data_IF_909133361096
#
_entry.id   IF_909133361096
#
_cell.length_a   1.000
_cell.length_b   1.000
_cell.length_c   1.000
_cell.angle_alpha   90.00
_cell.angle_beta   90.00
_cell.angle_gamma   90.00
#
_symmetry.space_group_name_H-M   'P 1'
#
loop_
_entity.id
_entity.type
_entity.pdbx_description
1 polymer ?
#
# COMPACT_ATOMS: atom_id res chain seq x y z
N UNK A 1 30.76 44.90 -49.03
CA UNK A 1 31.46 43.60 -49.72
C UNK A 1 31.24 42.49 -48.87
N UNK A 2 30.74 41.73 -48.52
CA UNK A 2 29.64 41.09 -49.88
C UNK A 2 28.98 40.13 -48.99
N UNK A 3 27.82 39.94 -48.61
CA UNK A 3 26.71 39.34 -48.82
C UNK A 3 26.96 37.69 -49.89
N UNK A 4 26.43 36.65 -49.20
CA UNK A 4 25.77 35.48 -50.02
C UNK A 4 24.56 34.98 -49.48
N UNK A 5 23.60 35.66 -49.92
CA UNK A 5 22.19 35.22 -49.72
C UNK A 5 21.87 34.12 -50.11
N UNK A 6 20.88 32.87 -49.76
CA UNK A 6 20.07 32.08 -50.11
C UNK A 6 19.01 32.14 -49.89
N UNK A 7 17.99 32.08 -50.50
CA UNK A 7 16.21 32.44 -50.09
C UNK A 7 15.68 31.12 -50.70
N UNK A 8 14.39 30.54 -50.20
CA UNK A 8 13.12 29.39 -50.47
C UNK A 8 12.82 29.12 -51.66
N UNK A 9 12.24 28.30 -51.88
CA UNK A 9 10.88 28.06 -52.25
C UNK A 9 10.55 26.79 -52.50
N UNK A 10 9.27 26.18 -51.82
CA UNK A 10 8.03 25.50 -51.96
C UNK A 10 8.45 24.17 -52.53
N UNK A 11 7.43 22.97 -51.77
CA UNK A 11 6.43 22.08 -51.95
C UNK A 11 5.35 21.99 -51.11
N UNK A 12 4.20 21.98 -50.65
CA UNK A 12 3.29 21.74 -50.24
C UNK A 12 2.32 20.63 -50.42
N UNK A 13 1.76 19.58 -49.46
CA UNK A 13 1.05 18.58 -49.79
C UNK A 13 1.11 17.21 -49.63
N UNK A 14 0.25 16.06 -49.38
CA UNK A 14 0.09 16.04 -48.02
C UNK A 14 -0.20 14.12 -47.57
N UNK A 15 -0.30 14.25 -45.65
CA UNK A 15 -0.17 12.86 -45.48
C UNK A 15 -1.19 11.97 -45.74
N UNK A 16 -1.13 10.91 -46.01
CA UNK A 16 -2.35 9.82 -46.24
C UNK A 16 -1.99 8.77 -45.10
N UNK A 17 -2.49 7.94 -44.70
CA UNK A 17 -2.83 7.18 -43.51
C UNK A 17 -3.12 5.60 -44.77
N UNK A 18 -1.96 4.73 -43.76
CA UNK A 18 -2.66 3.59 -44.28
C UNK A 18 -0.84 3.23 -43.65
N UNK A 19 -0.88 2.10 -42.81
CA UNK A 19 -1.48 0.61 -42.62
C UNK A 19 -1.36 0.25 -41.56
N UNK A 20 -2.40 -0.15 -41.09
CA UNK A 20 -2.73 -1.52 -39.37
C UNK A 20 -3.05 -2.57 -40.00
N UNK A 21 -2.26 -3.46 -39.81
CA UNK A 21 -2.03 -4.97 -39.71
C UNK A 21 -3.15 -6.00 -39.00
N UNK A 22 -4.33 -6.07 -39.71
CA UNK A 22 -5.69 -6.69 -39.35
C UNK A 22 -4.79 -8.40 -40.21
N UNK A 23 -4.70 -9.40 -39.19
CA UNK A 23 -5.08 -10.75 -39.58
C UNK A 23 -6.30 -11.47 -39.63
N UNK A 24 -6.69 -12.08 -40.93
CA UNK A 24 -8.33 -12.48 -40.98
C UNK A 24 -8.00 -14.32 -40.31
N UNK A 25 -9.64 -13.94 -39.80
CA UNK A 25 -10.44 -14.77 -39.78
C UNK A 25 -10.22 -16.45 -39.73
N UNK A 26 -10.66 -17.21 -38.80
CA UNK A 26 -11.43 -18.90 -38.63
C UNK A 26 -12.49 -18.98 -37.96
N UNK A 27 -13.46 -18.68 -38.74
CA UNK A 27 -14.92 -19.79 -38.45
C UNK A 27 -15.25 -21.05 -39.14
N UNK A 28 -15.74 -22.30 -38.32
CA UNK A 28 -16.43 -22.77 -38.55
C UNK A 28 -17.31 -23.36 -38.01
N UNK A 29 -18.47 -23.50 -38.01
CA UNK A 29 -19.98 -24.29 -37.76
C UNK A 29 -20.66 -23.94 -36.45
N UNK A 30 -21.33 -23.31 -36.55
CA UNK A 30 -22.83 -23.86 -37.48
C UNK A 30 -23.97 -24.53 -36.42
N UNK A 31 -24.62 -23.88 -35.78
CA UNK A 31 -26.30 -23.94 -34.92
C UNK A 31 -27.16 -23.10 -35.07
N UNK A 32 -27.97 -22.72 -35.75
CA UNK A 32 -29.18 -21.58 -35.68
C UNK A 32 -29.99 -22.00 -34.78
N UNK A 33 -30.99 -21.19 -34.11
CA UNK A 33 -32.58 -21.17 -34.02
C UNK A 33 -32.67 -20.00 -33.40
N UNK A 34 -33.66 -18.86 -34.32
CA UNK A 34 -34.31 -17.85 -34.21
C UNK A 34 -35.90 -17.86 -33.80
N UNK A 35 -36.49 -18.07 -32.57
CA UNK A 35 -37.54 -17.96 -32.51
C UNK A 35 -38.21 -16.10 -32.55
N UNK A 36 -39.18 -16.28 -33.21
CA UNK A 36 -39.87 -15.28 -33.20
C UNK A 36 -41.31 -14.92 -32.52
N UNK A 37 -41.79 -14.00 -31.64
CA UNK A 37 -43.21 -13.91 -31.14
C UNK A 37 -44.19 -13.90 -31.86
N UNK A 38 -45.11 -14.57 -31.63
CA UNK A 38 -46.39 -13.80 -32.13
C UNK A 38 -47.68 -13.90 -31.19
N UNK A 39 -48.63 -13.00 -31.23
CA UNK A 39 -49.70 -12.99 -30.18
C UNK A 39 -51.50 -13.25 -30.88
N UNK A 40 -52.46 -13.85 -30.06
CA UNK A 40 -53.50 -13.80 -29.81
C UNK A 40 -53.88 -15.32 -30.40
N UNK A 41 -55.54 -15.67 -29.80
CA UNK A 41 -56.25 -15.52 -29.02
C UNK A 41 -57.44 -16.12 -28.46
N UNK A 42 -57.86 -15.98 -27.82
CA UNK A 42 -59.56 -16.81 -27.27
C UNK A 42 -59.82 -18.30 -27.66
N UNK A 43 -60.41 -18.97 -26.64
CA UNK A 43 -62.14 -19.02 -25.64
C UNK A 43 -63.27 -19.93 -26.38
N UNK A 44 -63.64 -20.93 -25.67
CA UNK A 44 -64.83 -21.44 -25.49
C UNK A 44 -65.30 -22.38 -24.01
N UNK A 45 -66.41 -21.67 -23.71
CA UNK A 45 -66.69 -22.38 -22.23
C UNK A 45 -67.91 -23.37 -21.94
N UNK A 46 -67.80 -23.82 -20.86
CA UNK A 46 -69.64 -24.09 -20.36
C UNK A 46 -70.14 -25.52 -20.74
N UNK A 47 -71.38 -26.08 -20.08
CA UNK A 47 -71.18 -26.00 -18.68
C UNK A 47 -72.01 -27.55 -17.68
N UNK A 48 -72.15 -27.02 -16.53
CA UNK A 48 -73.31 -27.60 -15.57
C UNK A 48 -72.93 -29.13 -14.86
N UNK A 49 -73.18 -28.38 -13.30
CA UNK A 49 -73.94 -29.99 -12.34
C UNK A 49 -72.96 -30.67 -11.59
N UNK A 50 -73.45 -31.24 -10.38
CA UNK A 50 -74.01 -30.96 -9.58
C UNK A 50 -73.63 -31.53 -7.76
N UNK A 51 -73.85 -31.60 -6.65
CA UNK A 51 -73.68 -31.66 -5.42
C UNK A 51 -72.91 -33.26 -4.52
N UNK A 52 -72.44 -32.49 -3.41
CA UNK A 52 -72.30 -33.81 -2.48
C UNK A 52 -70.93 -34.34 -2.27
N UNK A 53 -70.33 -33.90 -0.98
CA UNK A 53 -69.39 -34.56 -0.01
C UNK A 53 -70.32 -35.12 1.07
N UNK A 54 -69.55 -36.06 1.98
CA UNK A 54 -68.12 -37.16 2.24
C UNK A 54 -67.86 -38.42 1.80
N UNK A 55 -66.88 -39.19 1.18
CA UNK A 55 -66.42 -40.14 2.38
C UNK A 55 -64.72 -40.18 1.69
N UNK A 56 -64.00 -40.16 3.04
CA UNK A 56 -62.65 -40.75 3.12
C UNK A 56 -61.66 -41.99 1.48
N UNK A 57 -60.88 -41.34 1.08
CA UNK A 57 -60.02 -41.96 1.29
C UNK A 57 -58.82 -41.18 0.47
N UNK A 58 -57.49 -41.58 1.22
CA UNK A 58 -56.10 -40.32 0.79
C UNK A 58 -55.91 -41.12 -0.25
N UNK A 59 -56.10 -40.42 -1.23
CA UNK A 59 -54.74 -40.92 -2.47
C UNK A 59 -54.17 -39.46 -3.34
N UNK A 60 -53.39 -39.47 -3.43
CA UNK A 60 -52.21 -38.69 -4.37
C UNK A 60 -52.52 -37.37 -4.52
N UNK A 61 -52.27 -36.58 -3.44
CA UNK A 61 -52.55 -35.04 -3.78
C UNK A 61 -50.61 -34.36 -2.57
N UNK A 62 -50.33 -35.45 -2.12
CA UNK A 62 -48.93 -34.98 -1.49
C UNK A 62 -47.43 -34.64 -2.08
N UNK A 63 -47.62 -34.89 -3.15
CA UNK A 63 -46.39 -35.08 -3.93
C UNK A 63 -46.02 -34.06 -4.73
N UNK A 64 -46.56 -32.78 -4.88
CA UNK A 64 -46.01 -31.92 -6.26
C UNK A 64 -46.44 -30.49 -5.11
N UNK A 65 -46.32 -30.51 -3.71
CA UNK A 65 -45.78 -29.00 -3.05
C UNK A 65 -44.79 -29.53 -1.91
N UNK A 66 -43.82 -30.70 -2.48
CA UNK A 66 -42.69 -31.35 -1.49
C UNK A 66 -41.75 -30.99 -2.20
N UNK A 67 -41.83 -30.77 -3.31
CA UNK A 67 -40.68 -30.34 -4.43
C UNK A 67 -40.52 -28.79 -4.63
N UNK A 68 -40.88 -27.60 -4.41
CA UNK A 68 -40.87 -26.22 -4.24
C UNK A 68 -41.01 -26.09 -2.62
N UNK A 69 -40.40 -26.31 -1.98
CA UNK A 69 -39.77 -26.08 -0.37
C UNK A 69 -38.41 -26.31 -0.20
N UNK A 70 -37.86 -27.50 -0.70
CA UNK A 70 -36.49 -27.48 -0.92
C UNK A 70 -35.41 -27.39 -1.87
N UNK A 71 -36.19 -25.90 -2.42
CA UNK A 71 -35.21 -24.78 -3.38
C UNK A 71 -34.73 -23.98 -2.64
N UNK A 72 -34.96 -23.20 -1.25
CA UNK A 72 -34.22 -22.16 -1.04
C UNK A 72 -33.62 -22.34 0.30
N UNK A 73 -32.70 -23.28 0.59
CA UNK A 73 -31.70 -24.04 1.71
C UNK A 73 -30.58 -24.53 1.01
N UNK A 74 -29.57 -23.53 -0.20
CA UNK A 74 -28.79 -24.11 -0.61
C UNK A 74 -27.96 -22.91 -1.41
N UNK A 75 -28.08 -21.74 -0.90
CA UNK A 75 -26.44 -21.03 -0.80
C UNK A 75 -26.07 -20.92 0.70
N UNK A 76 -25.98 -21.55 1.14
CA UNK A 76 -24.71 -22.04 2.65
C UNK A 76 -24.18 -23.36 2.74
N UNK A 77 -23.37 -23.36 1.53
CA UNK A 77 -22.10 -24.24 0.97
C UNK A 77 -21.16 -23.60 0.34
N UNK A 78 -20.42 -22.55 0.66
CA UNK A 78 -19.12 -22.56 0.20
C UNK A 78 -18.34 -22.04 1.48
N UNK A 79 -18.26 -22.70 2.55
CA UNK A 79 -17.90 -23.00 3.94
C UNK A 79 -17.28 -24.08 4.56
N UNK A 80 -16.86 -25.16 3.74
CA UNK A 80 -16.19 -26.20 3.90
C UNK A 80 -14.71 -26.84 2.79
N UNK A 81 -15.19 -25.61 2.39
CA UNK A 81 -13.25 -25.70 1.32
C UNK A 81 -12.72 -24.74 1.70
N UNK A 82 -12.02 -24.78 2.92
CA UNK A 82 -10.72 -23.39 3.54
C UNK A 82 -10.14 -22.64 2.03
N UNK A 83 -9.81 -21.55 2.26
CA UNK A 83 -8.89 -21.05 1.62
C UNK A 83 -7.58 -21.38 1.83
N UNK A 84 -6.98 -20.57 0.70
CA UNK A 84 -5.48 -20.96 0.61
C UNK A 84 -4.51 -19.38 0.19
N UNK A 85 -3.65 -19.10 0.43
CA UNK A 85 -2.62 -18.27 -0.08
C UNK A 85 -2.00 -18.36 -1.24
N UNK A 86 -1.92 -17.89 -2.53
CA UNK A 86 -0.70 -17.40 -3.67
C UNK A 86 -2.31 -17.78 -4.56
N UNK A 87 -1.72 -18.12 -6.33
CA UNK A 87 -2.61 -18.01 -7.41
C UNK A 87 -3.27 -18.89 -7.74
N UNK A 88 -3.31 -20.28 -6.81
CA UNK A 88 -4.12 -21.11 -6.46
C UNK A 88 -5.70 -20.80 -7.05
N UNK A 89 -6.59 -22.36 -7.31
CA UNK A 89 -8.05 -22.17 -7.23
C UNK A 89 -8.65 -21.77 -5.64
N UNK A 90 -7.87 -21.44 -5.18
CA UNK A 90 -8.36 -20.99 -4.26
C UNK A 90 -7.76 -19.47 -2.64
N UNK A 91 -7.24 -19.25 -4.08
CA UNK A 91 -6.22 -18.10 -3.95
C UNK A 91 -6.95 -16.78 -3.46
N UNK A 92 -6.20 -15.66 -2.62
CA UNK A 92 -7.33 -14.22 -2.75
C UNK A 92 -7.91 -14.20 -3.87
N UNK A 93 -7.42 -13.94 -5.10
CA UNK A 93 -8.46 -13.59 -6.22
C UNK A 93 -9.53 -14.77 -6.76
N UNK A 94 -10.03 -15.59 -5.58
CA UNK A 94 -10.87 -16.54 -5.81
C UNK A 94 -11.79 -16.41 -4.65
N UNK A 95 -11.68 -15.76 -3.14
CA UNK A 95 -12.25 -16.54 -1.95
C UNK A 95 -13.91 -15.64 -2.19
N UNK A 96 -14.04 -15.36 -2.86
CA UNK A 96 -15.73 -14.86 -3.62
C UNK A 96 -16.35 -14.08 -2.01
N UNK A 97 -17.66 -14.42 -1.74
CA UNK A 97 -18.71 -13.46 -0.75
C UNK A 97 -18.18 -11.95 -0.76
N UNK A 98 -17.89 -11.52 0.64
CA UNK A 98 -17.99 -10.16 1.09
C UNK A 98 -15.85 -9.90 0.55
N UNK A 99 -14.89 -10.60 0.25
CA UNK A 99 -13.88 -10.90 -0.02
C UNK A 99 -13.94 -10.43 -1.42
N UNK A 100 -14.51 -11.05 -1.90
CA UNK A 100 -15.27 -10.01 -3.84
C UNK A 100 -15.78 -9.22 -3.87
N UNK A 101 -16.87 -8.41 -3.07
CA UNK A 101 -17.81 -7.30 -3.41
C UNK A 101 -17.86 -6.67 -2.02
N UNK A 102 -17.01 -6.71 -1.04
CA UNK A 102 -17.11 -5.90 -0.24
C UNK A 102 -16.95 -4.51 -0.60
N UNK A 103 -17.01 -3.16 -0.12
CA UNK A 103 -16.94 -1.91 -0.31
C UNK A 103 -16.11 -1.39 0.38
N UNK A 104 -15.31 -1.90 1.74
CA UNK A 104 -14.74 -1.32 3.03
C UNK A 104 -13.57 -2.80 2.73
N UNK A 105 -12.81 -3.30 1.99
CA UNK A 105 -11.74 -4.48 2.47
C UNK A 105 -10.78 -3.90 2.86
N UNK A 106 -10.48 -4.59 3.37
CA UNK A 106 -8.65 -4.55 4.43
C UNK A 106 -7.62 -5.92 3.57
N UNK A 107 -6.21 -5.86 3.57
CA UNK A 107 -5.83 -4.73 3.95
C UNK A 107 -5.79 -3.47 2.99
N UNK A 108 -5.50 -2.52 2.93
CA UNK A 108 -5.15 -1.17 2.30
C UNK A 108 -3.36 -0.65 2.00
N UNK A 109 -3.00 -0.05 1.25
CA UNK A 109 -2.42 0.85 0.91
C UNK A 109 -2.51 2.06 1.63
N UNK A 110 -2.02 2.28 2.73
CA UNK A 110 -2.04 3.57 3.72
C UNK A 110 -1.33 4.80 2.67
N UNK A 111 -2.32 5.60 2.03
CA UNK A 111 -1.63 6.85 1.63
C UNK A 111 -1.16 7.85 2.20
N UNK A 112 -0.12 7.99 2.77
CA UNK A 112 0.26 8.86 3.81
C UNK A 112 -0.31 10.69 3.58
N UNK A 113 -0.49 10.90 2.37
CA UNK A 113 -0.53 12.10 1.65
C UNK A 113 -2.19 12.34 1.18
N UNK A 114 -2.82 11.26 1.58
CA UNK A 114 -4.19 10.92 1.27
C UNK A 114 -4.77 11.32 2.55
N UNK A 115 -4.28 10.72 3.81
CA UNK A 115 -4.24 11.19 5.21
C UNK A 115 -5.02 12.36 5.46
N UNK A 116 -6.04 12.39 6.48
CA UNK A 116 -6.81 13.52 7.29
C UNK A 116 -5.91 13.80 8.75
N UNK A 117 -5.08 14.97 8.67
CA UNK A 117 -4.42 14.81 10.46
C UNK A 117 -5.93 15.11 11.00
N UNK A 118 -5.89 14.06 12.06
CA UNK A 118 -6.88 14.37 13.30
C UNK A 118 -5.95 14.21 14.58
N UNK A 119 -5.91 15.77 14.78
CA UNK A 119 -4.92 16.07 16.11
C UNK A 119 -5.80 15.43 17.35
N UNK A 120 -7.25 15.72 17.65
CA UNK A 120 -8.12 14.90 18.94
C UNK A 120 -7.26 13.45 19.19
N UNK A 121 -7.09 12.94 18.44
CA UNK A 121 -6.60 11.49 18.56
C UNK A 121 -5.45 11.51 19.47
N UNK A 122 -4.56 12.54 19.38
CA UNK A 122 -3.22 11.99 20.29
C UNK A 122 -2.40 11.82 19.10
N UNK A 123 -0.72 11.35 20.14
CA UNK A 123 0.33 10.33 20.28
C UNK A 123 0.40 9.33 20.62
N UNK A 124 -0.53 8.73 21.41
CA UNK A 124 -0.61 7.70 22.14
C UNK A 124 -1.84 6.73 21.81
N UNK A 125 -2.14 5.82 21.57
CA UNK A 125 -2.73 4.91 21.50
C UNK A 125 -3.49 4.93 23.26
N UNK A 126 -4.87 4.56 23.32
CA UNK A 126 -5.42 4.60 24.87
C UNK A 126 -5.84 2.94 25.36
N UNK A 127 -4.30 2.07 25.81
CA UNK A 127 -4.25 0.89 26.09
C UNK A 127 -3.58 0.51 27.10
N UNK A 128 -4.13 -0.68 27.81
CA UNK A 128 -3.77 -1.04 29.09
C UNK A 128 -3.88 -2.50 29.00
N UNK A 129 -2.86 -2.30 28.19
CA UNK A 129 -2.35 -3.80 28.26
C UNK A 129 -1.58 -4.55 29.94
N UNK A 130 -1.68 -5.67 29.97
CA UNK A 130 -1.26 -6.37 30.72
C UNK A 130 -0.21 -7.57 31.15
N UNK A 131 -0.03 -8.53 31.52
CA UNK A 131 0.94 -9.29 31.66
C UNK A 131 0.19 -10.95 31.53
N UNK A 132 -0.14 -11.45 30.32
CA UNK A 132 -0.51 -13.45 30.21
C UNK A 132 0.35 -13.83 30.37
N UNK A 133 0.00 -14.76 31.14
CA UNK A 133 0.56 -15.46 32.13
C UNK A 133 0.55 -17.15 31.57
N UNK A 134 -0.58 -17.66 30.78
CA UNK A 134 -0.85 -18.65 30.20
C UNK A 134 -1.00 -18.17 28.42
N UNK A 135 -0.37 -18.72 27.32
CA UNK A 135 -0.27 -18.19 26.16
C UNK A 135 -0.32 -20.08 25.27
N UNK A 136 -1.41 -20.17 24.30
CA UNK A 136 -1.35 -21.38 23.32
C UNK A 136 -0.93 -20.68 21.85
N UNK A 137 0.12 -21.25 21.53
CA UNK A 137 0.43 -20.62 20.01
C UNK A 137 0.55 -21.89 19.26
N UNK A 138 -1.05 -21.63 17.90
CA UNK A 138 -1.37 -22.33 17.26
C UNK A 138 -0.36 -22.24 15.71
N UNK A 139 -0.38 -23.07 15.18
CA UNK A 139 0.00 -23.21 13.77
C UNK A 139 -1.37 -23.45 13.17
N UNK A 140 -2.18 -22.37 13.02
CA UNK A 140 -3.43 -22.62 12.32
C UNK A 140 -3.45 -22.57 10.78
N UNK A 141 -3.27 -23.54 10.25
CA UNK A 141 -3.00 -23.72 8.57
C UNK A 141 -4.21 -23.53 7.49
N UNK A 142 -5.33 -23.42 8.39
CA UNK A 142 -6.35 -22.77 8.05
C UNK A 142 -6.69 -21.52 7.59
N UNK A 143 -6.15 -20.82 8.29
CA UNK A 143 -5.50 -19.26 8.49
C UNK A 143 -4.12 -18.76 7.31
N UNK A 144 -2.91 -20.14 7.78
CA UNK A 144 -1.69 -19.73 7.52
C UNK A 144 -1.13 -18.62 8.48
N UNK A 145 -2.02 -18.91 9.27
CA UNK A 145 -1.09 -17.55 10.61
C UNK A 145 -0.91 -18.51 11.53
N UNK A 146 0.51 -17.99 12.72
CA UNK A 146 0.74 -18.20 13.84
C UNK A 146 -0.32 -17.30 14.43
N UNK A 147 -1.14 -18.10 15.25
CA UNK A 147 -1.86 -17.45 16.56
C UNK A 147 -1.54 -17.46 17.46
N UNK A 148 -1.59 -16.28 18.95
CA UNK A 148 -0.90 -16.52 20.01
C UNK A 148 -2.71 -15.69 20.77
N UNK A 149 -3.07 -17.03 21.49
CA UNK A 149 -4.14 -16.56 22.47
C UNK A 149 -3.80 -17.24 23.68
N UNK A 150 -4.16 -16.03 24.42
CA UNK A 150 -3.76 -15.71 25.97
C UNK A 150 -5.11 -16.24 27.02
N UNK A 151 -4.76 -16.33 28.08
CA UNK A 151 -6.00 -16.05 29.34
C UNK A 151 -6.93 -15.34 29.57
N UNK A 152 -6.91 -14.14 28.76
CA UNK A 152 -7.81 -13.34 28.73
C UNK A 152 -7.02 -12.29 29.43
N UNK A 153 -5.67 -12.19 30.32
CA UNK A 153 -4.91 -10.70 30.81
C UNK A 153 -4.14 -10.26 30.03
N UNK A 154 -4.19 -10.44 28.77
CA UNK A 154 -3.68 -9.45 27.78
C UNK A 154 -3.58 -7.99 27.75
N UNK A 155 -5.03 -7.56 27.97
CA UNK A 155 -5.24 -6.56 28.46
C UNK A 155 -6.25 -5.71 27.31
N UNK A 156 -6.40 -4.34 26.86
CA UNK A 156 -7.49 -4.03 26.38
C UNK A 156 -7.06 -2.60 25.61
N UNK A 157 -7.68 -2.24 24.19
CA UNK A 157 -7.79 -0.75 23.53
C UNK A 157 -9.16 0.01 23.77
N UNK A 158 -8.86 1.21 24.20
CA UNK A 158 -10.00 1.99 23.75
C UNK A 158 -9.99 3.12 22.72
N UNK A 159 -11.04 2.78 21.63
CA UNK A 159 -10.77 3.51 20.80
C UNK A 159 -12.33 3.95 20.82
N UNK A 160 -12.52 5.59 20.79
CA UNK A 160 -13.67 6.36 20.56
C UNK A 160 -14.71 6.08 21.70
N UNK A 161 -14.19 6.02 22.92
CA UNK A 161 -14.84 5.16 24.03
C UNK A 161 -15.09 3.89 24.22
N UNK A 162 -14.92 3.52 23.30
CA UNK A 162 -15.31 1.74 23.04
C UNK A 162 -14.30 1.06 23.66
N UNK A 163 -14.44 0.39 24.51
CA UNK A 163 -13.69 -0.55 25.32
C UNK A 163 -13.62 -1.69 24.05
N UNK A 164 -11.99 -1.98 23.86
CA UNK A 164 -11.83 -3.88 22.80
C UNK A 164 -10.32 -4.74 23.99
N UNK A 165 -11.43 -5.98 24.47
CA UNK A 165 -10.83 -6.87 25.22
C UNK A 165 -9.66 -7.64 23.81
N UNK A 166 -8.34 -7.53 24.38
CA UNK A 166 -7.88 -8.18 23.16
C UNK A 166 -7.57 -10.00 23.38
N UNK A 167 -8.33 -10.26 22.53
CA UNK A 167 -8.57 -12.22 22.25
C UNK A 167 -7.33 -12.65 22.25
N UNK A 168 -6.79 -12.53 20.85
CA UNK A 168 -5.43 -12.79 20.15
C UNK A 168 -4.36 -11.72 19.55
N UNK A 169 -3.44 -12.35 19.00
CA UNK A 169 -2.75 -11.59 17.72
C UNK A 169 -2.33 -12.84 16.95
N UNK A 170 -2.01 -12.27 15.71
CA UNK A 170 -1.18 -12.91 14.87
C UNK A 170 -0.54 -12.49 13.70
N UNK A 171 0.37 -12.81 12.70
CA UNK A 171 1.46 -12.43 12.24
C UNK A 171 1.49 -12.66 10.59
N UNK A 172 1.83 -12.21 9.87
CA UNK A 172 1.79 -12.23 8.30
C UNK A 172 3.33 -12.00 7.64
N UNK A 173 3.89 -12.44 7.01
CA UNK A 173 5.20 -12.13 6.61
C UNK A 173 4.83 -12.41 4.82
N UNK A 174 4.71 -11.79 4.06
CA UNK A 174 5.55 -10.11 4.10
C UNK A 174 4.16 -9.32 5.10
N UNK A 175 4.30 -7.59 5.03
CA UNK A 175 3.08 -7.29 5.45
C UNK A 175 1.96 -6.97 4.72
N UNK A 176 0.58 -7.15 5.20
CA UNK A 176 -0.38 -6.97 4.18
C UNK A 176 -0.84 -5.65 4.16
N UNK A 177 -0.74 -4.75 5.03
CA UNK A 177 -0.82 -3.34 4.62
C UNK A 177 0.68 -3.16 4.17
N UNK A 178 0.80 -2.02 3.81
CA UNK A 178 1.27 -1.06 2.92
C UNK A 178 1.79 0.31 3.29
N UNK A 179 2.39 1.48 3.56
CA UNK A 179 2.56 2.44 3.63
C UNK A 179 3.11 3.23 2.53
N UNK A 180 2.27 4.30 1.81
CA UNK A 180 2.68 5.00 0.47
C UNK A 180 3.26 3.92 -0.74
N UNK A 181 2.89 2.36 -0.82
CA UNK A 181 3.06 1.41 -2.00
C UNK A 181 4.52 0.42 -0.75
N UNK A 182 5.22 1.00 0.46
CA UNK A 182 6.17 0.09 0.73
C UNK A 182 5.44 -0.92 1.73
N UNK A 183 5.75 -2.39 1.17
CA UNK A 183 5.84 -3.64 2.28
C UNK A 183 6.98 -3.52 3.16
N UNK A 184 6.66 -4.20 4.41
CA UNK A 184 7.53 -4.68 5.34
C UNK A 184 7.47 -6.42 5.45
N UNK A 185 8.45 -6.52 6.31
CA UNK A 185 8.82 -8.08 6.69
C UNK A 185 8.04 -8.87 7.31
N UNK A 186 7.67 -8.31 8.56
CA UNK A 186 6.44 -8.90 8.88
C UNK A 186 5.50 -7.90 9.76
N UNK A 187 4.06 -7.97 9.35
CA UNK A 187 3.28 -7.36 10.28
C UNK A 187 2.29 -8.34 11.33
N UNK A 188 2.54 -7.80 12.54
CA UNK A 188 1.57 -8.52 13.88
C UNK A 188 0.07 -7.65 13.80
N UNK A 189 -0.72 -8.33 14.10
CA UNK A 189 -1.94 -8.03 14.36
C UNK A 189 -3.03 -7.89 15.44
N UNK A 190 -2.82 -7.48 16.21
CA UNK A 190 -3.54 -7.38 17.88
C UNK A 190 -4.62 -7.49 17.60
N UNK A 191 -5.81 -8.56 17.70
CA UNK A 191 -7.14 -8.68 17.91
C UNK A 191 -7.82 -8.50 18.46
N UNK A 192 -8.68 -7.36 18.49
CA UNK A 192 -9.58 -7.27 19.94
C UNK A 192 -11.22 -7.30 19.59
N UNK A 193 -11.77 -7.41 20.52
CA UNK A 193 -13.40 -7.45 20.94
C UNK A 193 -14.08 -6.65 21.82
N UNK A 194 -15.15 -5.85 21.54
CA UNK A 194 -15.91 -5.01 22.54
C UNK A 194 -16.86 -6.02 23.24
N UNK A 195 -17.43 -5.50 24.02
CA UNK A 195 -18.57 -6.22 24.61
C UNK A 195 -19.55 -6.34 23.74
N UNK A 196 -20.32 -5.54 22.95
CA UNK A 196 -21.07 -5.47 21.42
C UNK A 196 -20.52 -6.74 20.31
N UNK A 197 -19.30 -7.16 20.59
CA UNK A 197 -19.29 -7.84 19.81
C UNK A 197 -18.30 -7.31 18.02
N UNK A 198 -18.37 -6.00 18.51
CA UNK A 198 -17.55 -5.05 17.48
C UNK A 198 -15.80 -5.62 17.42
N UNK A 199 -14.92 -5.38 16.08
CA UNK A 199 -13.77 -5.99 16.05
C UNK A 199 -12.85 -4.76 16.02
N UNK A 200 -11.73 -4.51 16.51
CA UNK A 200 -10.46 -3.36 16.49
C UNK A 200 -9.48 -3.77 15.84
N UNK A 201 -8.17 -3.96 15.11
CA UNK A 201 -7.06 -4.47 15.05
C UNK A 201 -6.02 -3.49 14.95
N UNK A 202 -5.46 -3.73 15.82
CA UNK A 202 -3.84 -2.88 15.62
C UNK A 202 -2.74 -3.70 14.73
N UNK A 203 -2.73 -3.06 13.28
CA UNK A 203 -1.31 -3.29 12.79
C UNK A 203 -0.26 -3.13 13.10
N UNK A 204 1.00 -4.29 13.59
CA UNK A 204 2.59 -2.87 13.45
C UNK A 204 3.36 -3.97 12.97
N UNK A 205 4.07 -2.94 12.05
CA UNK A 205 5.28 -3.37 10.86
C UNK A 205 6.38 -4.02 12.10
N UNK A 206 6.95 -4.54 11.68
CA UNK A 206 8.57 -4.93 11.63
C UNK A 206 9.37 -5.09 9.96
N UNK A 207 10.39 -4.98 10.56
CA UNK A 207 11.10 -5.24 9.50
C UNK A 207 12.63 -5.97 9.91
N UNK A 208 13.12 -7.00 8.96
CA UNK A 208 14.42 -7.83 9.33
C UNK A 208 15.56 -6.95 9.61
N UNK A 209 16.40 -6.96 10.57
CA UNK A 209 17.40 -6.15 10.65
C UNK A 209 18.45 -6.81 10.85
N UNK A 210 19.94 -6.65 10.42
CA UNK A 210 21.19 -7.14 10.49
C UNK A 210 22.26 -6.94 11.38
N UNK A 211 21.56 -6.39 12.21
CA UNK A 211 21.78 -6.21 13.42
C UNK A 211 21.75 -7.57 14.60
N UNK A 212 22.25 -8.50 15.10
CA UNK A 212 22.12 -9.73 16.26
C UNK A 212 21.37 -9.20 17.38
N UNK A 213 21.82 -7.74 17.54
CA UNK A 213 21.81 -6.86 18.90
C UNK A 213 20.18 -6.21 18.74
N UNK A 214 19.97 -5.93 17.47
CA UNK A 214 18.60 -4.91 17.59
C UNK A 214 17.22 -6.19 17.46
N UNK A 215 17.95 -7.44 17.91
CA UNK A 215 15.72 -8.28 18.43
C UNK A 215 14.38 -7.70 18.84
N UNK A 216 13.83 -7.43 18.87
CA UNK A 216 12.10 -7.15 19.09
C UNK A 216 12.00 -7.82 20.60
N UNK A 217 11.96 -7.31 22.05
CA UNK A 217 11.84 -8.28 22.78
C UNK A 217 10.47 -8.82 23.07
N UNK A 218 9.71 -8.52 22.14
CA UNK A 218 8.26 -8.92 21.87
C UNK A 218 8.82 -10.00 21.04
N UNK A 219 9.05 -10.17 19.84
CA UNK A 219 9.35 -11.06 18.78
C UNK A 219 9.99 -11.94 19.84
N UNK A 220 10.92 -12.19 20.43
CA UNK A 220 11.86 -12.68 20.84
C UNK A 220 11.27 -13.87 21.66
N UNK A 221 10.66 -12.95 22.56
CA UNK A 221 9.66 -13.62 23.71
C UNK A 221 8.68 -14.86 23.40
N UNK A 222 7.73 -14.51 22.09
CA UNK A 222 7.10 -15.59 21.50
C UNK A 222 7.54 -16.54 20.47
N UNK A 223 8.84 -15.73 19.49
CA UNK A 223 9.73 -16.93 18.59
C UNK A 223 10.39 -17.56 19.47
N UNK A 224 10.34 -17.93 20.70
CA UNK A 224 11.33 -18.58 21.65
C UNK A 224 10.13 -20.25 21.63
N UNK A 225 9.20 -19.94 21.06
CA UNK A 225 8.58 -21.51 21.23
C UNK A 225 8.33 -22.02 19.99
N UNK A 226 8.46 -21.32 18.68
CA UNK A 226 8.35 -21.46 17.39
C UNK A 226 9.17 -22.89 17.37
N UNK A 227 10.04 -23.19 17.62
CA UNK A 227 11.12 -24.55 17.13
C UNK A 227 10.58 -26.06 18.07
N UNK A 228 9.41 -25.67 18.78
CA UNK A 228 8.61 -26.51 19.27
C UNK A 228 6.84 -26.80 18.76
N UNK A 229 6.88 -25.84 17.46
CA UNK A 229 5.76 -26.48 16.09
C UNK A 229 6.32 -26.81 15.77
N UNK A 230 6.27 -28.80 15.61
CA UNK A 230 7.26 -29.44 14.31
C UNK A 230 6.26 -29.86 13.63
N UNK A 231 5.29 -29.29 14.05
CA UNK A 231 3.92 -29.91 12.23
C UNK A 231 3.05 -28.93 11.95
N UNK A 232 2.81 -28.39 10.90
CA UNK A 232 0.92 -27.58 11.16
C UNK A 232 -0.12 -28.10 11.63
N UNK A 233 -0.65 -27.42 12.10
CA UNK A 233 -2.09 -27.66 13.08
C UNK A 233 -1.70 -27.97 14.30
N UNK A 234 -0.25 -27.79 14.56
CA UNK A 234 -0.02 -28.23 16.53
C UNK A 234 0.01 -26.78 16.89
N UNK A 235 0.14 -27.11 18.22
CA UNK A 235 -0.23 -26.18 19.19
C UNK A 235 0.80 -26.22 20.17
N UNK A 236 1.18 -25.34 20.73
CA UNK A 236 2.23 -24.95 21.90
C UNK A 236 2.11 -24.63 22.78
N UNK A 237 1.52 -25.09 24.38
CA UNK A 237 1.31 -24.03 25.51
C UNK A 237 2.40 -23.54 25.99
N UNK A 238 2.18 -22.50 26.59
CA UNK A 238 3.54 -21.90 27.44
C UNK A 238 2.50 -21.09 28.75
N UNK A 239 3.54 -21.70 29.90
CA UNK A 239 3.08 -21.27 31.32
C UNK A 239 4.30 -19.52 31.15
N UNK A 240 4.88 -19.48 30.27
CA UNK A 240 6.12 -17.85 30.05
C UNK A 240 5.01 -16.99 29.80
N UNK A 241 5.48 -16.20 30.90
CA UNK A 241 4.69 -15.22 30.15
C UNK A 241 4.66 -14.17 29.22
N UNK A 242 3.43 -13.69 28.78
CA UNK A 242 4.13 -12.53 27.39
C UNK A 242 3.06 -11.38 27.79
N UNK A 243 4.28 -10.50 27.11
CA UNK A 243 3.90 -8.73 27.67
C UNK A 243 3.92 -7.99 26.14
N UNK A 244 3.17 -7.22 25.90
CA UNK A 244 3.31 -6.07 24.95
C UNK A 244 3.75 -4.95 24.96
N UNK A 245 4.31 -4.87 26.15
CA UNK A 245 5.24 -2.83 26.63
C UNK A 245 6.08 -2.87 25.64
N UNK A 246 6.72 -3.80 25.11
CA UNK A 246 7.59 -3.19 24.15
C UNK A 246 7.41 -3.28 23.13
N UNK A 247 6.40 -3.47 22.13
CA UNK A 247 5.79 -3.34 21.26
C UNK A 247 5.45 -1.28 20.90
N UNK A 248 5.84 -1.14 19.52
CA UNK A 248 5.74 0.38 19.41
C UNK A 248 4.55 0.87 19.20
N UNK A 249 3.84 0.91 20.11
CA UNK A 249 2.10 2.00 20.42
C UNK A 249 2.21 3.38 20.75
N UNK A 250 3.63 3.84 20.17
CA UNK A 250 3.47 5.75 20.30
C UNK A 250 3.91 6.00 18.94
N UNK A 251 3.09 7.18 19.30
CA UNK A 251 3.71 7.55 17.53
C UNK A 251 2.57 7.64 16.40
N UNK A 252 2.73 8.12 15.33
CA UNK A 252 1.76 8.21 14.32
C UNK A 252 0.94 7.00 13.80
N UNK A 253 -0.37 7.22 13.72
CA UNK A 253 -1.13 6.04 13.22
C UNK A 253 -2.42 6.57 12.60
N UNK A 254 -2.78 5.52 11.37
CA UNK A 254 -3.59 5.75 10.54
C UNK A 254 -4.61 4.67 11.33
N UNK A 255 -5.84 5.64 11.11
CA UNK A 255 -7.51 4.85 11.64
C UNK A 255 -8.32 4.76 10.44
N UNK A 256 -8.76 3.71 9.85
CA UNK A 256 -9.87 3.82 9.12
C UNK A 256 -10.86 2.19 9.55
N UNK A 257 -12.11 2.27 9.13
CA UNK A 257 -13.09 1.22 8.91
C UNK A 257 -12.85 0.37 7.82
N UNK A 258 -12.70 -0.96 8.07
CA UNK A 258 -12.14 -1.52 6.85
C UNK A 258 -13.01 -3.33 6.81
N UNK A 259 -12.40 -4.21 6.63
CA UNK A 259 -13.14 -5.52 7.02
C UNK A 259 -11.66 -6.93 7.70
N UNK A 260 -12.63 -7.99 8.09
CA UNK A 260 -11.06 -8.75 7.86
C UNK A 260 -10.19 -9.16 7.15
N UNK A 261 -8.87 -9.51 6.62
CA UNK A 261 -7.98 -9.84 5.51
C UNK A 261 -8.05 -11.10 5.19
N UNK A 262 -8.26 -12.16 5.91
CA UNK A 262 -8.94 -13.31 5.43
C UNK A 262 -10.85 -13.34 5.28
N UNK A 263 -10.78 -14.42 4.76
CA UNK A 263 -12.40 -15.08 4.84
C UNK A 263 -13.11 -15.27 6.15
N UNK A 264 -14.14 -14.95 6.31
CA UNK A 264 -15.33 -14.55 5.63
C UNK A 264 -14.97 -12.86 4.64
N UNK A 265 -13.92 -12.00 5.20
CA UNK A 265 -13.88 -10.89 4.67
C UNK A 265 -14.82 -9.51 5.73
N UNK A 266 -15.27 -10.15 6.16
CA UNK A 266 -16.68 -9.36 6.98
C UNK A 266 -16.38 -8.05 7.16
N UNK A 267 -16.97 -6.89 6.70
CA UNK A 267 -16.53 -5.62 7.33
C UNK A 267 -16.74 -4.74 8.53
N UNK A 268 -16.52 -3.95 9.19
CA UNK A 268 -17.05 -2.97 10.30
C UNK A 268 -15.97 -3.61 11.32
N UNK A 269 -14.99 -3.37 10.95
CA UNK A 269 -13.56 -4.07 11.30
C UNK A 269 -13.11 -1.98 12.12
N UNK A 270 -12.40 -1.49 13.24
CA UNK A 270 -11.49 -0.59 13.04
C UNK A 270 -10.55 -0.89 13.37
N UNK A 271 -9.68 -0.29 12.15
CA UNK A 271 -8.43 -0.72 12.13
C UNK A 271 -7.43 0.83 12.79
N UNK A 272 -6.76 0.41 13.41
CA UNK A 272 -4.98 0.98 13.62
C UNK A 272 -3.73 0.63 13.04
N UNK A 273 -3.57 1.37 12.07
CA UNK A 273 -2.07 0.88 11.50
C UNK A 273 -0.78 1.53 11.67
N UNK A 274 0.00 1.40 12.58
CA UNK A 274 0.59 1.69 13.43
C UNK A 274 1.85 2.36 11.97
N UNK A 275 2.38 3.79 11.98
CA UNK A 275 2.98 4.08 10.86
C UNK A 275 4.35 4.09 11.15
N UNK A 276 5.05 3.37 11.91
CA UNK A 276 6.24 3.16 12.50
C UNK A 276 7.09 3.49 11.85
N UNK A 277 7.64 4.44 12.20
CA UNK A 277 8.61 5.30 11.12
C UNK A 277 9.60 4.90 9.94
N UNK A 278 8.83 4.96 9.15
CA UNK A 278 9.41 4.78 7.60
C UNK A 278 10.44 5.92 6.86
N UNK A 279 10.77 6.51 8.06
CA UNK A 279 11.32 7.88 8.16
C UNK A 279 12.63 7.17 8.89
N UNK A 280 13.85 7.72 7.70
CA UNK A 280 15.27 7.37 8.65
C UNK A 280 15.29 7.33 9.75
N UNK A 281 16.42 6.73 10.82
CA UNK A 281 16.67 7.11 12.45
C UNK A 281 16.67 8.70 12.49
N UNK A 282 16.74 9.86 11.73
CA UNK A 282 17.25 10.93 12.41
C UNK A 282 19.01 11.15 11.67
N UNK A 283 19.07 10.26 11.15
CA UNK A 283 20.77 9.76 11.43
C UNK A 283 21.35 11.10 10.51
N UNK A 284 20.76 10.81 9.13
CA UNK A 284 20.96 11.78 7.88
C UNK A 284 21.34 13.26 8.29
N UNK A 285 20.59 14.06 9.33
CA UNK A 285 21.47 15.26 9.63
C UNK A 285 19.90 16.21 9.09
N UNK A 286 20.05 17.56 9.69
CA UNK A 286 19.54 18.33 10.15
C UNK A 286 19.07 19.66 8.76
N UNK A 287 17.72 20.21 8.97
CA UNK A 287 17.97 21.29 8.12
C UNK A 287 17.16 22.26 8.69
N UNK A 288 17.86 23.63 9.08
CA UNK A 288 17.45 24.88 9.84
C UNK A 288 17.02 25.74 9.21
N UNK A 289 15.65 25.86 8.91
CA UNK A 289 14.90 27.20 7.67
C UNK A 289 14.43 27.83 8.88
N UNK A 290 14.50 29.44 8.35
CA UNK A 290 13.52 30.08 8.89
C UNK A 290 13.50 29.95 10.22
N UNK A 291 14.52 29.45 11.04
CA UNK A 291 14.61 29.25 13.20
C UNK A 291 13.92 28.09 13.16
N UNK A 292 13.11 26.99 11.98
CA UNK A 292 12.69 26.15 12.22
C UNK A 292 13.36 24.72 12.03
N UNK A 293 13.57 23.97 12.87
CA UNK A 293 14.37 22.78 12.73
C UNK A 293 13.79 21.43 12.14
N UNK A 294 14.12 21.03 10.52
CA UNK A 294 13.41 20.20 10.31
C UNK A 294 14.29 18.83 9.97
N UNK A 295 14.47 17.45 10.59
CA UNK A 295 15.02 16.28 10.10
C UNK A 295 14.45 15.58 8.69
N UNK A 296 15.66 14.95 8.15
CA UNK A 296 15.56 14.57 7.28
C UNK A 296 15.32 13.09 6.88
N UNK A 297 14.38 12.60 6.83
CA UNK A 297 13.37 11.44 6.76
C UNK A 297 13.46 10.75 5.53
N UNK A 298 13.43 11.22 4.31
CA UNK A 298 14.19 10.37 3.32
C UNK A 298 14.62 11.51 2.06
N UNK A 299 14.89 10.31 1.05
CA UNK A 299 14.75 11.01 -0.06
C UNK A 299 14.41 10.68 -1.52
N UNK A 300 14.18 10.29 -2.56
CA UNK A 300 13.95 10.11 -3.34
C UNK A 300 14.55 11.06 -4.99
N UNK A 301 14.10 10.04 -5.97
CA UNK A 301 14.76 10.79 -7.23
C UNK A 301 13.69 10.78 -8.33
N UNK A 302 14.07 12.02 -9.15
CA UNK A 302 13.18 12.06 -10.36
C UNK A 302 13.85 12.44 -11.92
N UNK A 303 13.86 11.65 -12.84
CA UNK A 303 14.10 11.51 -13.86
C UNK A 303 13.46 11.80 -15.05
N UNK A 304 13.09 13.18 -15.98
CA UNK A 304 14.71 13.79 -15.91
C UNK A 304 13.96 14.89 -14.62
N UNK A 305 14.73 16.16 -14.33
CA UNK A 305 14.13 17.02 -12.76
C UNK A 305 12.58 17.48 -13.03
N UNK A 306 11.95 17.42 -12.12
CA UNK A 306 10.84 18.52 -11.88
C UNK A 306 10.79 20.11 -11.73
N UNK A 307 12.17 20.37 -11.84
CA UNK A 307 12.61 21.55 -11.29
C UNK A 307 13.39 22.01 -12.94
N UNK A 308 13.32 22.99 -13.07
CA UNK A 308 14.08 23.79 -14.30
C UNK A 308 14.55 25.23 -13.79
N UNK A 309 15.83 25.47 -14.58
CA UNK A 309 16.19 26.83 -14.28
C UNK A 309 16.05 27.40 -15.40
N UNK A 310 15.48 28.59 -15.61
CA UNK A 310 15.40 29.30 -17.15
C UNK A 310 14.57 28.36 -17.90
N UNK A 311 13.96 27.54 -17.68
CA UNK A 311 12.94 26.31 -18.58
C UNK A 311 14.12 25.32 -19.16
N UNK A 312 14.86 25.40 -18.81
CA UNK A 312 16.04 24.15 -18.51
C UNK A 312 16.02 22.86 -17.95
N UNK A 313 16.06 22.11 -18.12
CA UNK A 313 15.76 20.22 -17.55
C UNK A 313 16.83 19.97 -17.06
N UNK A 314 16.99 19.58 -16.04
CA UNK A 314 18.65 18.19 -16.03
C UNK A 314 17.94 17.18 -15.64
N UNK A 315 19.47 15.59 -16.45
CA UNK A 315 18.91 14.67 -16.17
C UNK A 315 18.62 13.95 -15.17
N UNK A 316 18.60 14.27 -14.06
CA UNK A 316 18.03 13.80 -12.50
C UNK A 316 18.21 14.72 -11.82
N UNK A 317 17.32 14.26 -10.83
CA UNK A 317 17.27 15.55 -9.22
C UNK A 317 16.55 14.70 -8.31
N UNK A 318 17.34 14.87 -7.24
CA UNK A 318 17.30 14.05 -6.00
C UNK A 318 16.80 15.68 -4.73
N UNK A 319 15.68 14.72 -4.37
CA UNK A 319 14.58 15.42 -3.18
C UNK A 319 15.48 15.15 -1.80
N UNK A 320 16.11 15.54 -0.98
CA UNK A 320 15.92 15.15 0.30
C UNK A 320 15.09 15.93 1.05
N UNK A 321 14.01 15.36 1.64
CA UNK A 321 12.68 15.48 2.41
C UNK A 321 12.68 15.70 3.60
N UNK A 322 12.75 16.65 4.39
CA UNK A 322 12.70 17.27 5.39
C UNK A 322 11.21 17.06 6.28
N UNK A 323 11.23 16.84 7.32
CA UNK A 323 9.84 16.68 8.64
C UNK A 323 10.42 18.08 9.85
N UNK A 324 9.67 18.74 10.42
CA UNK A 324 9.84 19.43 11.68
C UNK A 324 8.63 18.30 12.85
N UNK A 325 9.28 19.39 13.79
CA UNK A 325 8.21 18.33 14.89
C UNK A 325 6.87 18.67 15.07
N UNK A 326 6.34 19.88 14.29
CA UNK A 326 5.42 20.31 14.19
C UNK A 326 4.80 19.69 12.91
N UNK A 327 5.13 18.98 12.04
CA UNK A 327 5.08 18.13 10.96
C UNK A 327 5.10 19.08 9.79
N UNK A 328 5.86 19.81 9.24
CA UNK A 328 5.90 20.79 8.72
C UNK A 328 7.29 20.33 7.66
N UNK A 329 7.01 20.47 6.38
CA UNK A 329 7.59 19.48 5.14
C UNK A 329 8.36 21.03 4.40
N UNK A 330 10.04 20.29 4.63
CA UNK A 330 10.82 21.35 3.73
C UNK A 330 11.46 19.75 2.93
N UNK A 331 12.08 20.68 1.83
CA UNK A 331 12.83 19.51 0.41
C UNK A 331 13.76 20.45 0.15
N UNK A 332 14.99 20.11 0.10
CA UNK A 332 16.09 20.57 -0.64
C UNK A 332 16.20 19.57 -2.26
N UNK A 333 16.17 20.39 -3.65
CA UNK A 333 16.44 19.96 -4.55
C UNK A 333 17.47 20.12 -5.27
N UNK A 334 18.61 19.10 -5.31
CA UNK A 334 19.72 19.07 -5.90
C UNK A 334 20.14 18.34 -7.60
N UNK A 335 20.20 19.07 -8.94
CA UNK A 335 20.13 18.51 -9.91
C UNK A 335 22.03 17.45 -10.25
N UNK A 336 21.98 16.98 -11.32
CA UNK A 336 22.49 16.11 -11.90
C UNK A 336 22.85 16.37 -13.74
N UNK A 337 23.05 16.30 -13.92
CA UNK A 337 23.71 16.11 -15.57
C UNK A 337 24.45 14.65 -16.14
N UNK A 338 24.14 13.93 -16.82
CA UNK A 338 24.79 13.00 -17.78
C UNK A 338 26.26 13.67 -18.03
N UNK A 339 27.14 13.21 -17.76
CA UNK A 339 28.65 13.47 -17.82
C UNK A 339 29.23 12.59 -19.42
N UNK A 340 29.66 12.87 -20.52
CA UNK A 340 30.27 12.18 -21.41
C UNK A 340 31.69 11.97 -21.04
N UNK A 341 32.02 12.35 -20.05
CA UNK A 341 33.46 11.44 -19.04
C UNK A 341 32.77 10.80 -18.30
N UNK A 342 32.97 8.91 -18.79
CA UNK A 342 32.79 7.81 -18.11
C UNK A 342 33.42 7.94 -16.35
N UNK A 343 34.49 8.84 -15.81
CA UNK A 343 35.01 8.70 -15.14
C UNK A 343 34.25 10.21 -14.24
N UNK A 344 33.28 10.95 -14.74
CA UNK A 344 33.44 11.27 -13.60
C UNK A 344 31.86 11.38 -12.96
N UNK A 345 32.18 9.97 -12.13
CA UNK A 345 31.31 9.45 -11.12
C UNK A 345 30.64 10.38 -9.91
N UNK A 346 29.78 10.63 -9.76
CA UNK A 346 28.79 11.09 -8.60
C UNK A 346 29.30 10.24 -7.68
N UNK A 347 29.86 10.89 -6.04
CA UNK A 347 30.24 9.83 -4.74
C UNK A 347 29.36 9.52 -4.42
N UNK A 348 28.03 10.19 -4.09
CA UNK A 348 27.02 9.95 -3.70
C UNK A 348 25.97 9.22 -4.61
N UNK A 349 25.61 9.26 -6.10
CA UNK A 349 25.11 8.05 -6.67
C UNK A 349 25.82 6.77 -6.72
N UNK A 350 26.96 7.02 -6.34
CA UNK A 350 27.77 5.58 -5.91
C UNK A 350 27.81 4.99 -4.91
N UNK A 351 27.49 5.47 -3.72
CA UNK A 351 26.75 5.01 -2.85
C UNK A 351 25.65 4.52 -2.95
N UNK A 352 24.50 4.78 -3.49
CA UNK A 352 22.89 4.70 -3.29
C UNK A 352 22.76 4.08 -4.61
N UNK A 353 23.44 4.27 -5.55
CA UNK A 353 23.14 3.22 -7.15
C UNK A 353 23.84 1.98 -7.31
N UNK A 354 24.63 1.67 -6.17
CA UNK A 354 25.48 -0.14 -5.46
C UNK A 354 24.00 -0.98 -5.76
N UNK A 355 23.29 -0.46 -4.95
CA UNK A 355 22.06 -1.65 -4.78
C UNK A 355 20.90 -1.71 -5.63
N UNK A 356 21.11 -0.73 -6.71
CA UNK A 356 20.21 -1.07 -8.26
C UNK A 356 20.22 -2.41 -8.25
N UNK A 357 21.65 -3.20 -8.74
CA UNK A 357 20.98 -4.13 -9.97
C UNK A 357 20.45 -5.17 -8.51
N UNK A 358 19.95 -5.09 -6.96
CA UNK A 358 18.75 -5.88 -6.75
C UNK A 358 17.56 -5.48 -6.62
N UNK A 359 17.34 -4.60 -7.16
CA UNK A 359 16.10 -4.24 -8.18
C UNK A 359 15.36 -5.08 -9.25
N UNK A 360 14.87 -6.10 -9.08
CA UNK A 360 14.52 -6.67 -10.06
C UNK A 360 12.95 -6.81 -10.75
N UNK A 361 12.33 -6.37 -9.51
CA UNK A 361 11.17 -5.84 -10.47
C UNK A 361 10.43 -4.99 -9.38
N UNK A 362 9.22 -3.98 -10.03
CA UNK A 362 8.64 -3.23 -8.93
C UNK A 362 8.20 -3.54 -7.86
N UNK A 363 8.08 -2.40 -6.86
CA UNK A 363 8.05 -2.93 -5.13
C UNK A 363 9.18 -3.41 -4.72
N UNK A 364 10.62 -3.68 -5.22
CA UNK A 364 11.34 -4.59 -4.80
C UNK A 364 11.73 -3.70 -3.44
N UNK A 365 12.04 -3.66 -2.07
CA UNK A 365 13.09 -3.51 -0.81
C UNK A 365 14.31 -3.75 -0.88
N UNK A 366 14.98 -2.70 -1.07
CA UNK A 366 16.43 -2.84 -0.75
C UNK A 366 17.32 -2.31 0.61
N UNK A 367 17.22 -2.80 1.71
CA UNK A 367 17.98 -2.76 2.77
C UNK A 367 19.62 -2.76 2.61
N UNK A 368 20.06 -1.50 3.16
CA UNK A 368 21.57 -1.46 3.33
C UNK A 368 22.04 -1.44 4.44
N UNK A 369 23.38 -1.66 4.61
CA UNK A 369 23.94 -1.96 5.98
C UNK A 369 25.03 -0.55 5.96
N UNK A 370 25.41 -0.15 4.48
CA UNK A 370 26.51 0.67 4.46
C UNK A 370 25.82 2.11 4.65
N UNK A 371 26.73 2.80 5.68
CA UNK A 371 26.17 4.25 5.78
C UNK A 371 25.86 4.93 4.53
N UNK A 372 25.26 6.05 4.44
CA UNK A 372 24.77 6.73 3.04
C UNK A 372 25.59 8.22 3.89
N UNK A 373 26.19 8.55 3.04
CA UNK A 373 26.96 10.17 3.60
C UNK A 373 26.25 11.11 2.68
N UNK A 374 26.09 12.43 2.96
CA UNK A 374 25.41 13.58 2.58
C UNK A 374 27.00 14.65 2.10
N UNK A 375 27.67 14.02 2.32
CA UNK A 375 28.96 15.06 2.21
C UNK A 375 28.86 15.38 1.00
N UNK A 376 29.15 14.95 -0.25
CA UNK A 376 29.76 14.94 -1.50
C UNK A 376 28.36 15.75 -1.74
N UNK A 377 27.15 15.94 -1.48
CA UNK A 377 26.16 17.00 -2.17
C UNK A 377 25.94 18.23 -2.03
N UNK A 378 26.17 19.07 -2.87
CA UNK A 378 26.40 20.31 -2.68
C UNK A 378 25.17 21.29 -1.83
N UNK A 379 25.55 21.12 -0.59
CA UNK A 379 24.46 21.47 0.42
C UNK A 379 24.58 23.03 0.70
N UNK A 380 25.84 23.73 0.57
CA UNK A 380 26.12 24.67 0.57
C UNK A 380 26.74 25.58 -0.40
N UNK A 381 25.89 26.44 -0.61
CA UNK A 381 25.90 27.81 -1.78
C UNK A 381 24.86 28.84 -2.20
N UNK A 382 24.46 29.06 -3.10
CA UNK A 382 23.94 29.73 -3.57
C UNK A 382 22.36 28.67 -4.00
N UNK A 383 21.19 29.58 -3.66
CA UNK A 383 19.40 28.54 -3.83
C UNK A 383 18.56 29.33 -4.05
N UNK A 384 17.30 29.32 -4.41
CA UNK A 384 16.09 29.55 -4.63
C UNK A 384 15.60 28.69 -3.81
N UNK A 385 14.27 29.48 -2.34
CA UNK A 385 13.28 29.43 -1.77
C UNK A 385 12.15 29.82 -2.05
N UNK A 386 11.04 28.96 -2.04
CA UNK A 386 9.58 29.03 -2.09
C UNK A 386 8.59 28.11 -1.20
N UNK A 387 7.20 29.13 -1.26
CA UNK A 387 6.44 27.36 -0.57
C UNK A 387 5.49 26.95 -1.87
N UNK A 388 5.49 25.63 -1.83
CA UNK A 388 5.22 24.89 -3.12
C UNK A 388 4.14 23.87 -2.46
N UNK A 389 3.91 22.84 -2.79
CA UNK A 389 4.01 21.28 -2.81
C UNK A 389 4.14 20.65 -2.70
N UNK A 390 4.16 18.79 -1.93
CA UNK A 390 4.29 17.68 -2.74
C UNK A 390 4.44 17.80 -4.19
N UNK A 391 5.26 17.11 -5.04
CA UNK A 391 5.27 16.59 -6.08
C UNK A 391 4.52 15.59 -6.20
N UNK A 392 4.19 14.67 -6.01
CA UNK A 392 3.34 13.50 -6.00
C UNK A 392 2.16 13.96 -4.93
N UNK A 393 1.03 13.05 -5.40
CA UNK A 393 -0.19 12.71 -5.16
C UNK A 393 -0.47 12.87 -3.39
N UNK A 394 -1.37 13.51 -2.95
CA UNK A 394 -2.09 14.53 -3.09
C UNK A 394 -1.88 15.78 -3.24
N UNK A 395 -0.56 15.95 -3.78
CA UNK A 395 -0.20 17.50 -3.93
C UNK A 395 -0.22 18.93 -2.67
N UNK A 396 0.26 17.62 -1.41
CA UNK A 396 -0.36 18.73 -0.39
C UNK A 396 0.63 19.86 -0.34
N UNK A 397 -0.18 21.29 -0.47
CA UNK A 397 0.70 22.62 -0.08
C UNK A 397 1.17 22.60 1.19
N UNK A 398 2.08 24.01 1.46
CA UNK A 398 2.74 24.32 2.55
C UNK A 398 4.00 23.79 2.88
N UNK A 399 5.16 23.05 2.22
CA UNK A 399 5.81 22.69 1.81
C UNK A 399 7.55 24.06 1.13
N UNK A 400 8.18 23.82 2.05
CA UNK A 400 9.12 24.59 2.13
C UNK A 400 10.27 24.17 1.27
N UNK A 401 10.24 24.49 -0.14
CA UNK A 401 11.08 24.22 -1.17
C UNK A 401 12.50 24.55 -1.18
N UNK A 402 13.93 24.56 -1.00
CA UNK A 402 14.89 25.16 -1.54
C UNK A 402 16.12 24.57 -2.33
N UNK A 403 15.96 24.84 -3.70
CA UNK A 403 16.44 24.57 -4.60
C UNK A 403 17.94 25.13 -4.90
N UNK A 404 18.83 24.09 -4.83
CA UNK A 404 20.14 24.19 -4.96
C UNK A 404 20.43 25.01 -6.58
N UNK A 405 21.12 26.24 -6.28
CA UNK A 405 21.60 26.65 -7.70
C UNK A 405 23.37 26.61 -7.41
N UNK A 406 23.86 26.08 -7.24
CA UNK A 406 25.49 25.71 -7.72
C UNK A 406 25.10 24.82 -8.63
N UNK A 407 26.62 24.87 -8.89
CA UNK A 407 27.46 24.19 -9.87
C UNK A 407 26.52 23.03 -9.96
N UNK A 408 25.68 22.49 -11.39
CA UNK A 408 25.04 20.94 -11.57
C UNK A 408 26.04 19.84 -11.40
N UNK A 409 25.45 18.99 -10.73
CA UNK A 409 26.49 17.48 -10.04
C UNK A 409 26.61 16.83 -11.54
N UNK A 410 27.73 16.28 -11.69
CA UNK A 410 28.00 15.02 -12.94
C UNK A 410 27.55 13.64 -11.91
N UNK A 411 27.12 12.98 -13.00
CA UNK A 411 27.07 11.67 -12.71
C UNK A 411 27.65 10.65 -14.25
N UNK A 412 28.43 9.62 -14.49
CA UNK A 412 29.28 9.11 -15.40
C UNK A 412 27.93 8.40 -15.62
N UNK A 413 28.10 8.42 -17.53
CA UNK A 413 27.25 7.36 -18.28
C UNK A 413 26.43 6.39 -17.48
N UNK A 414 27.99 5.11 -17.17
CA UNK A 414 27.33 3.91 -16.37
C UNK A 414 26.47 4.05 -15.33
N UNK A 415 26.62 5.44 -14.31
CA UNK A 415 25.77 5.67 -13.16
C UNK A 415 24.37 5.47 -13.52
N UNK A 416 24.26 6.77 -14.70
CA UNK A 416 22.36 7.07 -15.45
C UNK A 416 22.16 5.79 -15.91
N UNK A 417 22.76 5.27 -16.75
CA UNK A 417 22.91 3.98 -17.50
C UNK A 417 21.70 2.86 -16.43
N UNK A 418 22.76 2.88 -15.30
CA UNK A 418 21.92 1.71 -14.26
C UNK A 418 20.64 2.17 -13.76
N UNK A 419 20.84 3.49 -13.55
CA UNK A 419 19.60 4.31 -12.70
C UNK A 419 18.41 3.67 -13.72
N UNK A 420 18.58 4.24 -14.92
CA UNK A 420 17.31 4.09 -16.18
C UNK A 420 16.79 2.64 -16.04
N UNK A 421 17.79 1.60 -16.61
CA UNK A 421 17.86 0.57 -16.28
C UNK A 421 15.99 -0.65 -15.57
N UNK A 422 16.52 0.28 -14.58
CA UNK A 422 15.72 -0.21 -13.03
C UNK A 422 13.89 1.02 -13.23
N UNK A 423 14.34 2.34 -13.36
CA UNK A 423 13.28 3.28 -13.83
C UNK A 423 13.53 3.83 -15.17
N UNK A 424 12.42 3.04 -15.84
CA UNK A 424 13.01 3.44 -17.61
C UNK A 424 11.94 4.73 -17.98
N UNK A 425 10.79 4.76 -17.31
CA UNK A 425 9.85 5.71 -17.31
C UNK A 425 9.98 7.21 -16.74
N UNK A 426 9.72 8.23 -17.23
CA UNK A 426 10.18 9.27 -16.85
C UNK A 426 9.26 9.32 -15.89
N UNK A 427 9.66 10.21 -14.55
CA UNK A 427 9.04 9.91 -13.46
C UNK A 427 8.70 11.52 -12.84
N UNK A 428 8.41 12.65 -13.64
CA UNK A 428 8.96 13.86 -13.46
C UNK A 428 7.37 14.72 -13.69
N UNK A 429 6.65 15.13 -12.22
CA UNK A 429 5.66 16.49 -12.80
C UNK A 429 5.87 17.22 -13.48
N UNK A 430 5.20 17.86 -14.40
CA UNK A 430 5.57 19.02 -15.11
C UNK A 430 5.27 20.41 -14.47
N UNK A 431 6.57 20.99 -14.97
CA UNK A 431 6.44 22.32 -13.95
C UNK A 431 5.13 23.10 -14.35
N UNK A 432 4.92 23.47 -13.09
CA UNK A 432 3.90 24.33 -12.86
C UNK A 432 3.50 25.78 -12.72
N UNK A 433 2.65 26.31 -13.07
CA UNK A 433 2.26 27.98 -12.90
C UNK A 433 2.75 28.78 -11.64
N UNK A 434 3.37 29.29 -11.85
CA UNK A 434 3.84 30.21 -10.03
C UNK A 434 2.59 30.49 -9.81
N UNK A 435 1.77 31.08 -10.49
CA UNK A 435 0.34 32.43 -9.84
C UNK A 435 0.80 33.58 -9.13
N UNK A 436 2.11 33.90 -9.47
CA UNK A 436 2.59 35.20 -8.95
C UNK A 436 3.32 34.50 -7.51
N UNK A 437 3.85 33.95 -7.62
CA UNK A 437 4.09 33.37 -5.90
C UNK A 437 5.77 33.74 -5.71
N UNK A 438 6.10 33.75 -4.89
CA UNK A 438 7.57 34.90 -4.80
C UNK A 438 8.78 33.87 -4.48
N UNK A 439 9.43 33.40 -5.10
CA UNK A 439 10.95 33.00 -5.31
C UNK A 439 12.02 34.03 -4.97
N UNK A 440 12.30 33.58 -3.75
CA UNK A 440 13.36 34.29 -3.24
C UNK A 440 14.96 33.47 -4.14
N UNK A 441 15.61 34.22 -4.28
CA UNK A 441 17.30 33.80 -4.96
C UNK A 441 18.43 34.46 -3.17
N UNK A 442 18.98 33.34 -3.05
CA UNK A 442 20.42 33.30 -1.87
C UNK A 442 21.23 33.43 -2.53
N UNK A 443 22.43 34.37 -3.40
CA UNK A 443 23.47 33.90 -3.78
C UNK A 443 24.87 33.98 -2.65
N UNK A 444 25.28 32.79 -2.39
CA UNK A 444 26.59 32.84 -1.43
C UNK A 444 27.29 34.03 -2.10
N UNK A 445 27.72 34.89 -1.12
CA UNK A 445 28.92 35.93 -1.73
C UNK A 445 30.06 35.55 -2.44
#
# INVERSE_FOLDING_TARGET
MSFVEEDASSIIRPWTLSQLNIRPNVVIGGCGIQARFGPQGALYANPWYDARRPKMSISRCALLCLSALLALSSTASAAENGFEYGSGLRGPAEWGGFCANGTKQSPINVVMADTVLDKSLGDRLDTEYGKCTYAVIINDKSAHHLDVEGDGSFGNLTLNGVKYELVKFHFHSPSEHTIDGVSFDLEVHLFHKSADGKFAVIAIFFNESHDDDAESPFLKQVFSWLPNITQPDTNVTTMAPITLESLPLQGSYAQYSGSLTTPPCTEGVSWVVMLNEVEGDGSFGNLTLNGVKYELVKFHFHSPSEHTIDGVSFDLEVHLFHKSADGKFAVIAIFFNESHDDDAESPFLKQVFSWLPNITQPDTNVTTMAPITLESLPLQGSYAQYSGSLTTPPCTEGVSWVVMLNETQKMSCPQFGAYQKVFPEANNRPVQNTRCRSVTRFDQA
#
